data_IF_436532648855
#
_entry.id   IF_436532648855
#
_cell.length_a   1.000
_cell.length_b   1.000
_cell.length_c   1.000
_cell.angle_alpha   90.00
_cell.angle_beta   90.00
_cell.angle_gamma   90.00
#
_symmetry.space_group_name_H-M   'P 1'
#
loop_
_entity.id
_entity.type
_entity.pdbx_description
1 polymer ?
#
# COMPACT_ATOMS: atom_id res chain seq x y z
N UNK A 1 -0.31 -5.93 5.03
CA UNK A 1 -0.74 -4.91 3.97
C UNK A 1 -2.41 -4.99 3.68
N UNK A 2 -2.02 -6.22 2.71
CA UNK A 2 -3.45 -6.37 2.08
C UNK A 2 -4.29 -6.74 3.27
N UNK A 3 -4.39 -7.59 3.89
CA UNK A 3 -5.57 -7.83 5.45
C UNK A 3 -5.74 -6.95 5.70
N UNK A 4 -5.02 -5.91 6.45
CA UNK A 4 -5.53 -4.54 7.20
C UNK A 4 -6.05 -3.74 6.71
N UNK A 5 -5.84 -3.83 4.97
CA UNK A 5 -6.57 -2.96 3.81
C UNK A 5 -8.45 -3.07 3.67
N UNK A 6 -8.32 -4.54 4.15
CA UNK A 6 -9.46 -4.94 4.03
C UNK A 6 -10.43 -5.00 5.39
N UNK A 7 -9.69 -5.60 6.65
CA UNK A 7 -10.30 -5.18 7.77
C UNK A 7 -10.65 -3.67 8.36
N UNK A 8 -9.88 -2.69 7.79
CA UNK A 8 -9.88 -1.38 8.43
C UNK A 8 -10.93 -0.82 7.53
N UNK A 9 -11.43 -0.03 8.82
CA UNK A 9 -12.70 0.67 8.11
C UNK A 9 -12.11 2.59 7.88
N UNK A 10 -12.04 3.48 7.10
CA UNK A 10 -11.17 5.01 6.76
C UNK A 10 -12.39 5.17 7.84
N UNK A 11 -11.37 6.00 8.18
CA UNK A 11 -11.20 6.99 9.65
C UNK A 11 -11.99 6.66 11.39
N UNK A 12 -11.86 5.24 11.33
CA UNK A 12 -12.25 4.45 12.80
C UNK A 12 -11.40 4.11 13.06
N UNK A 13 -10.25 3.29 12.23
CA UNK A 13 -8.90 3.18 12.79
C UNK A 13 -8.57 3.16 14.05
N UNK A 14 -7.93 2.43 15.20
CA UNK A 14 -6.75 2.73 15.95
C UNK A 14 -5.92 3.52 15.23
N UNK A 15 -5.58 4.34 15.68
CA UNK A 15 -4.03 5.34 15.84
C UNK A 15 -3.01 4.28 15.41
N UNK A 16 -2.50 3.32 16.18
CA UNK A 16 -1.65 2.03 16.47
C UNK A 16 -1.29 1.83 15.04
N UNK A 17 -2.78 0.93 14.06
CA UNK A 17 -2.96 0.28 13.19
C UNK A 17 -2.94 1.19 11.65
N UNK A 18 -3.31 2.55 12.26
CA UNK A 18 -2.60 3.66 11.02
C UNK A 18 -1.39 3.59 10.76
N UNK A 19 -0.57 3.94 12.31
CA UNK A 19 0.91 3.82 12.31
C UNK A 19 1.72 2.95 11.79
N UNK A 20 1.10 1.67 11.65
CA UNK A 20 1.87 0.44 11.33
C UNK A 20 1.53 0.24 9.52
N UNK A 21 0.52 0.94 9.63
CA UNK A 21 -0.35 1.13 8.02
C UNK A 21 0.43 1.80 7.27
N UNK A 22 0.95 2.54 7.58
CA UNK A 22 2.08 3.91 6.87
C UNK A 22 3.45 2.83 6.77
N UNK A 23 3.80 2.29 7.75
CA UNK A 23 5.16 1.94 7.53
C UNK A 23 5.09 0.49 7.38
N UNK A 24 4.36 -0.30 7.19
CA UNK A 24 4.14 -1.16 5.61
C UNK A 24 4.08 -0.50 4.11
N UNK A 25 3.31 0.68 4.48
CA UNK A 25 3.30 1.21 2.87
C UNK A 25 4.65 1.91 2.66
N UNK A 26 5.14 2.34 3.30
CA UNK A 26 6.95 2.63 3.15
C UNK A 26 7.50 1.82 2.81
N UNK A 27 7.56 0.35 3.93
CA UNK A 27 8.43 -0.74 3.70
C UNK A 27 8.19 -1.56 1.99
N UNK A 28 6.88 -1.51 1.67
CA UNK A 28 6.63 -1.77 0.39
C UNK A 28 6.79 -0.87 -1.12
N UNK A 29 7.06 0.06 -0.87
CA UNK A 29 7.52 1.07 -1.65
C UNK A 29 8.91 1.02 -1.86
N UNK A 30 9.91 0.84 -0.63
CA UNK A 30 11.25 0.26 -1.07
C UNK A 30 11.37 -1.00 -1.76
N UNK A 31 10.46 -1.66 -1.10
CA UNK A 31 10.60 -3.18 -1.96
C UNK A 31 9.99 -3.13 -3.49
N UNK A 32 9.31 -2.36 -3.88
CA UNK A 32 9.01 -2.37 -4.86
C UNK A 32 10.62 -1.55 -5.94
N UNK A 33 11.10 -0.33 -5.18
CA UNK A 33 12.19 0.38 -6.05
C UNK A 33 12.92 -0.66 -5.96
N UNK A 34 13.52 -1.49 -4.79
CA UNK A 34 14.81 -2.78 -5.09
C UNK A 34 13.85 -3.45 -6.40
N UNK A 35 12.37 -3.80 -6.68
CA UNK A 35 12.18 -5.05 -7.70
C UNK A 35 12.79 -4.43 -8.60
N UNK A 36 12.43 -3.24 -9.12
CA UNK A 36 12.46 -2.68 -10.21
C UNK A 36 13.83 -2.29 -10.60
N UNK A 37 14.70 -2.21 -9.60
CA UNK A 37 16.66 -2.36 -10.14
C UNK A 37 16.67 -3.60 -10.01
N UNK A 38 16.11 -5.06 -9.64
CA UNK A 38 16.02 -6.23 -9.93
C UNK A 38 16.07 -6.61 -11.09
N UNK A 39 14.77 -6.14 -11.65
CA UNK A 39 14.06 -6.54 -13.29
C UNK A 39 15.11 -5.78 -14.39
N UNK A 40 15.93 -4.77 -13.70
CA UNK A 40 16.70 -3.94 -14.97
C UNK A 40 18.08 -4.69 -15.21
N UNK A 41 18.60 -5.77 -14.43
CA UNK A 41 19.72 -5.84 -14.29
C UNK A 41 19.82 -7.61 -14.00
N UNK A 42 18.16 -8.80 -13.75
CA UNK A 42 18.41 -10.00 -14.23
C UNK A 42 18.28 -10.55 -15.05
N UNK A 43 19.42 -11.08 -15.90
CA UNK A 43 19.46 -11.72 -16.91
C UNK A 43 18.59 -13.46 -17.42
N UNK A 44 18.07 -13.64 -16.33
CA UNK A 44 17.08 -15.01 -15.99
C UNK A 44 15.59 -14.78 -16.39
N UNK A 45 15.13 -14.86 -17.24
CA UNK A 45 13.62 -14.92 -17.71
C UNK A 45 12.58 -15.25 -17.00
N UNK A 46 12.91 -16.27 -16.28
CA UNK A 46 11.69 -16.70 -15.15
C UNK A 46 12.09 -16.49 -14.01
N UNK A 47 13.20 -15.64 -13.61
CA UNK A 47 13.11 -14.36 -12.41
C UNK A 47 12.89 -13.56 -12.82
N UNK A 48 12.93 -13.00 -13.87
CA UNK A 48 12.25 -11.81 -14.42
C UNK A 48 10.77 -11.59 -14.19
N UNK A 49 10.41 -12.41 -14.72
CA UNK A 49 8.81 -12.82 -15.00
C UNK A 49 7.90 -12.77 -13.44
N UNK A 50 8.76 -14.02 -12.56
CA UNK A 50 8.39 -13.74 -11.26
C UNK A 50 8.22 -12.03 -10.63
N UNK A 51 9.78 -11.48 -10.86
CA UNK A 51 9.92 -9.84 -10.01
C UNK A 51 8.48 -9.43 -10.89
N UNK A 52 8.30 -8.90 -11.96
CA UNK A 52 7.15 -8.38 -12.55
C UNK A 52 5.89 -8.66 -11.28
N UNK A 53 5.66 -9.96 -12.02
CA UNK A 53 4.32 -10.65 -10.73
C UNK A 53 4.10 -9.99 -9.27
N UNK A 54 5.63 -9.96 -9.05
CA UNK A 54 5.74 -9.35 -7.08
C UNK A 54 5.38 -7.64 -7.53
N UNK A 55 6.01 -7.03 -8.76
CA UNK A 55 5.72 -5.84 -8.97
C UNK A 55 4.35 -5.33 -9.00
N UNK A 56 3.57 -5.98 -9.63
CA UNK A 56 2.19 -5.79 -10.34
C UNK A 56 1.54 -6.27 -8.92
N UNK A 57 2.00 -7.31 -7.95
CA UNK A 57 0.99 -7.15 -6.65
C UNK A 57 1.42 -6.11 -5.66
N UNK A 58 2.59 -5.62 -5.55
CA UNK A 58 2.84 -4.60 -4.91
C UNK A 58 1.70 -3.27 -5.38
N UNK A 59 1.97 -3.15 -6.71
CA UNK A 59 1.11 -1.76 -7.51
C UNK A 59 -0.57 -1.93 -6.89
N UNK A 60 -1.04 -3.23 -7.25
CA UNK A 60 -2.50 -3.48 -6.80
C UNK A 60 -2.95 -3.11 -5.28
N UNK A 61 -1.72 -3.33 -4.34
CA UNK A 61 -2.10 -2.71 -3.52
C UNK A 61 -1.87 -1.48 -2.68
N UNK A 62 -0.96 -0.54 -3.50
CA UNK A 62 -0.72 0.40 -3.33
C UNK A 62 -1.98 1.38 -4.19
N UNK A 63 -2.74 1.25 -5.15
CA UNK A 63 -4.09 1.66 -5.64
C UNK A 63 -5.02 1.26 -4.42
N UNK A 64 -4.95 0.29 -3.53
CA UNK A 64 -6.21 0.05 -2.52
C UNK A 64 -5.70 0.89 -1.39
N UNK A 65 -4.51 1.06 -0.88
CA UNK A 65 -3.88 2.27 0.20
C UNK A 65 -4.20 3.37 -0.18
N UNK A 66 -4.01 3.87 -1.77
CA UNK A 66 -4.08 5.44 -1.83
C UNK A 66 -5.83 5.85 -2.02
N UNK A 67 -6.79 4.31 -2.57
CA UNK A 67 -8.15 4.49 -2.05
C UNK A 67 -8.48 4.63 -0.65
N UNK A 68 -7.70 4.10 0.00
CA UNK A 68 -8.07 3.78 1.73
C UNK A 68 -7.68 5.19 2.23
N UNK A 69 -6.46 5.82 1.72
CA UNK A 69 -5.99 7.04 2.46
C UNK A 69 -7.16 8.33 2.05
N UNK A 70 -7.99 7.97 0.54
CA UNK A 70 -8.59 9.03 -0.02
C UNK A 70 -10.14 9.40 1.23
N UNK A 71 -10.72 8.00 0.87
CA UNK A 71 -11.65 7.77 1.89
C UNK A 71 -11.61 8.35 3.61
N UNK A 72 -10.60 7.66 4.09
CA UNK A 72 -10.30 8.61 5.51
C UNK A 72 -10.18 9.99 5.56
N UNK A 73 -9.32 10.40 4.59
CA UNK A 73 -9.66 11.83 4.46
C UNK A 73 -10.67 12.84 4.07
N UNK A 74 -11.50 12.20 3.17
CA UNK A 74 -12.87 12.66 3.06
C UNK A 74 -13.75 12.36 4.39
N UNK A 75 -13.82 11.67 5.31
CA UNK A 75 -14.13 11.50 5.96
C UNK A 75 -14.05 12.39 7.45
N UNK A 76 -12.43 12.50 7.70
CA UNK A 76 -12.28 13.57 8.41
C UNK A 76 -12.56 14.80 8.17
N UNK A 77 -12.94 15.62 7.08
CA UNK A 77 -13.10 16.45 6.74
C UNK A 77 -14.71 16.75 6.97
N UNK A 78 -15.23 15.78 7.07
CA UNK A 78 -16.87 15.31 7.25
C UNK A 78 -17.22 15.58 8.62
N UNK A 79 -16.59 14.50 9.51
CA UNK A 79 -16.31 14.67 11.17
C UNK A 79 -16.33 16.14 11.75
N UNK A 80 -15.47 16.85 11.40
CA UNK A 80 -15.68 18.67 11.85
C UNK A 80 -16.55 19.41 11.85
N UNK A 81 -17.93 19.49 10.91
CA UNK A 81 -18.80 20.06 10.74
C UNK A 81 -19.77 19.72 11.08
N UNK A 82 -19.86 19.11 11.72
CA UNK A 82 -21.01 18.42 13.18
C UNK A 82 -20.78 18.60 14.24
N UNK A 83 -20.35 19.37 15.13
CA UNK A 83 -20.21 19.69 16.21
C UNK A 83 -20.49 21.42 16.61
#
# INVERSE_FOLDING_TARGET
>A
MSEMLTEMVPGQEDPSDHELLQELNRTCRAMQQRIVELISCVSNEEVTEELLHVNDDLNNIFLRYDRYERFRSGRASQGINNG
#
